data_IF_386130464647
#
_entry.id   IF_386130464647
#
_cell.length_a   1.000
_cell.length_b   1.000
_cell.length_c   1.000
_cell.angle_alpha   90.00
_cell.angle_beta   90.00
_cell.angle_gamma   90.00
#
_symmetry.space_group_name_H-M   'P 1'
#
loop_
_entity.id
_entity.type
_entity.pdbx_description
1 polymer ?
#
# COMPACT_ATOMS: atom_id res chain seq x y z
N UNK A 1 1.93 -3.86 -27.47
CA UNK A 1 2.28 -2.01 -26.72
C UNK A 1 2.47 -2.46 -25.47
N UNK A 2 3.35 -1.98 -24.94
CA UNK A 2 3.94 -2.06 -23.61
C UNK A 2 2.78 -1.68 -22.32
N UNK A 3 1.71 -2.52 -21.74
CA UNK A 3 0.62 -2.42 -20.54
C UNK A 3 1.67 -1.07 -19.68
N UNK A 4 3.00 -0.90 -19.38
CA UNK A 4 3.08 0.60 -18.67
C UNK A 4 3.06 1.43 -19.41
N UNK A 5 3.15 1.64 -20.93
CA UNK A 5 3.43 2.18 -21.76
C UNK A 5 1.72 3.09 -21.51
N UNK A 6 1.23 2.29 -21.63
CA UNK A 6 -0.65 2.63 -21.83
C UNK A 6 -0.92 3.29 -20.62
N UNK A 7 -0.48 2.57 -19.42
CA UNK A 7 -0.56 3.35 -18.27
C UNK A 7 -0.28 4.09 -17.69
N UNK A 8 1.29 4.95 -18.64
CA UNK A 8 1.96 6.04 -17.97
C UNK A 8 1.16 7.14 -18.72
N UNK A 9 0.60 7.31 -20.26
CA UNK A 9 0.00 7.90 -21.29
C UNK A 9 -1.14 8.12 -20.48
N UNK A 10 -2.08 6.89 -20.67
CA UNK A 10 -3.27 6.53 -20.20
C UNK A 10 -4.01 8.33 -18.73
N UNK A 11 -3.41 7.14 -17.50
CA UNK A 11 -3.41 8.05 -16.30
C UNK A 11 -3.77 9.93 -16.48
N UNK A 12 -2.75 10.47 -16.94
CA UNK A 12 -3.03 11.68 -16.88
C UNK A 12 -3.90 12.18 -18.43
N UNK A 13 -3.95 11.48 -19.12
CA UNK A 13 -5.14 11.46 -20.27
C UNK A 13 -6.27 11.27 -19.86
N UNK A 14 -6.73 10.40 -18.69
CA UNK A 14 -7.95 10.19 -17.96
C UNK A 14 -7.71 11.46 -16.81
N UNK A 15 -6.52 11.90 -16.16
CA UNK A 15 -6.99 13.31 -15.53
C UNK A 15 -7.35 14.24 -15.76
N UNK A 16 -6.42 14.75 -17.59
CA UNK A 16 -7.25 16.09 -17.85
C UNK A 16 -8.72 15.92 -18.59
N UNK A 17 -9.12 14.69 -18.87
CA UNK A 17 -10.52 14.23 -19.62
C UNK A 17 -11.53 14.59 -17.64
N UNK A 18 -11.50 13.91 -16.95
CA UNK A 18 -11.87 14.31 -16.06
C UNK A 18 -11.66 16.41 -15.33
N UNK A 19 -10.84 16.53 -15.01
CA UNK A 19 -9.94 17.76 -15.37
C UNK A 19 -11.48 19.09 -16.34
N UNK A 20 -11.21 18.43 -17.59
CA UNK A 20 -12.29 18.75 -18.29
C UNK A 20 -13.91 19.16 -18.20
N UNK A 21 -14.19 18.21 -17.76
CA UNK A 21 -15.39 17.37 -17.76
C UNK A 21 -15.96 17.80 -16.31
N UNK A 22 -15.40 17.90 -15.05
CA UNK A 22 -15.89 18.00 -14.02
C UNK A 22 -15.64 19.48 -13.55
N UNK A 23 -14.21 20.38 -14.06
CA UNK A 23 -13.91 21.61 -14.14
C UNK A 23 -15.23 22.14 -14.75
N UNK A 24 -15.21 22.16 -15.91
CA UNK A 24 -16.38 22.92 -16.71
C UNK A 24 -17.52 22.91 -16.16
N UNK A 25 -18.29 22.15 -15.11
CA UNK A 25 -19.56 21.95 -14.15
C UNK A 25 -19.39 23.09 -13.17
N UNK A 26 -18.06 22.83 -12.71
CA UNK A 26 -17.77 23.75 -11.10
C UNK A 26 -17.32 25.09 -11.51
N UNK A 27 -16.79 25.29 -12.37
CA UNK A 27 -16.22 26.38 -12.93
C UNK A 27 -14.92 26.91 -12.63
N UNK A 28 -13.71 27.33 -13.39
CA UNK A 28 -12.08 27.49 -12.98
C UNK A 28 -11.86 27.89 -11.88
N UNK A 29 -12.29 28.43 -11.15
CA UNK A 29 -11.90 28.78 -10.03
C UNK A 29 -12.24 28.12 -8.69
N UNK A 30 -12.97 27.54 -8.68
CA UNK A 30 -13.55 26.34 -7.64
C UNK A 30 -12.82 24.97 -8.09
N UNK A 31 -12.41 24.53 -9.39
CA UNK A 31 -11.35 23.75 -9.66
C UNK A 31 -10.41 24.39 -9.08
N UNK A 32 -9.53 25.50 -9.23
CA UNK A 32 -8.32 25.57 -9.31
C UNK A 32 -8.27 25.78 -7.37
N UNK A 33 -9.40 25.95 -6.41
CA UNK A 33 -9.33 26.15 -5.26
C UNK A 33 -9.40 24.72 -4.75
N UNK A 34 -10.02 23.43 -5.26
CA UNK A 34 -10.23 22.53 -4.83
C UNK A 34 -8.88 21.78 -5.15
N UNK A 35 -7.98 21.95 -6.34
CA UNK A 35 -6.67 21.57 -6.12
C UNK A 35 -5.50 21.92 -5.58
N UNK A 36 -6.04 23.34 -4.99
CA UNK A 36 -4.73 23.84 -3.42
C UNK A 36 -5.37 23.26 -2.29
N UNK A 37 -6.91 22.70 -2.26
CA UNK A 37 -7.10 22.05 -1.09
C UNK A 37 -6.90 20.85 -0.84
N UNK A 38 -6.71 20.14 -1.98
CA UNK A 38 -6.17 18.83 -1.54
C UNK A 38 -4.66 18.68 -1.10
N UNK A 39 -4.07 19.03 -2.42
CA UNK A 39 -2.44 19.53 -2.08
C UNK A 39 -2.75 19.78 -0.63
N UNK A 40 -3.19 20.42 -0.16
CA UNK A 40 -2.94 21.12 1.00
C UNK A 40 -3.35 19.64 2.50
N UNK A 41 -4.18 19.61 2.26
CA UNK A 41 -4.77 18.33 2.80
C UNK A 41 -3.83 17.25 2.93
N UNK A 42 -3.38 16.64 1.54
CA UNK A 42 -2.48 15.71 1.32
C UNK A 42 -1.57 15.56 2.19
N UNK A 43 -0.84 16.46 2.11
CA UNK A 43 0.95 17.36 2.49
C UNK A 43 0.59 16.97 4.39
N UNK A 44 -0.68 17.86 4.77
CA UNK A 44 -0.78 17.66 6.17
C UNK A 44 -0.92 16.58 6.85
N UNK A 45 -1.97 15.35 6.02
CA UNK A 45 -2.41 13.81 6.77
C UNK A 45 -0.81 13.07 6.40
N UNK A 46 -0.39 13.67 5.46
CA UNK A 46 1.19 12.66 4.97
C UNK A 46 1.93 12.87 6.06
N UNK A 47 2.29 13.98 6.46
CA UNK A 47 3.08 14.24 7.65
C UNK A 47 2.61 14.15 8.93
N UNK A 48 1.62 13.81 9.66
CA UNK A 48 0.89 13.61 10.71
C UNK A 48 0.88 11.84 10.94
N UNK A 49 0.75 11.33 9.68
CA UNK A 49 0.48 9.40 9.59
C UNK A 49 1.84 9.30 9.44
N UNK A 50 2.93 10.16 8.56
CA UNK A 50 4.36 9.80 8.49
C UNK A 50 4.93 9.62 9.80
N UNK A 51 4.90 10.56 10.40
CA UNK A 51 5.36 10.60 12.04
C UNK A 51 4.92 9.56 12.84
N UNK A 52 3.63 9.25 12.49
CA UNK A 52 3.28 8.48 13.64
C UNK A 52 3.99 6.89 13.63
N UNK A 53 3.67 6.92 11.76
CA UNK A 53 4.27 5.71 11.24
C UNK A 53 6.10 4.97 11.57
N UNK A 54 6.68 6.30 11.83
CA UNK A 54 7.52 6.51 12.12
C UNK A 54 7.81 5.88 13.64
N UNK A 55 7.60 6.77 13.94
CA UNK A 55 7.60 6.45 15.96
C UNK A 55 6.93 4.89 16.12
N UNK A 56 5.60 4.38 15.61
CA UNK A 56 5.42 3.45 15.43
C UNK A 56 6.92 1.79 14.78
N UNK A 57 7.29 2.30 13.93
CA UNK A 57 8.45 1.60 13.77
C UNK A 57 9.12 1.48 14.52
N UNK A 58 9.93 2.45 15.13
CA UNK A 58 11.21 2.66 16.13
C UNK A 58 10.69 2.31 17.12
N UNK A 59 9.40 2.61 18.25
CA UNK A 59 8.92 1.18 19.21
C UNK A 59 9.28 -0.50 18.81
N UNK A 60 8.64 -0.57 17.33
CA UNK A 60 8.57 -2.44 17.14
C UNK A 60 9.89 -2.74 17.16
N UNK A 61 11.08 -1.96 16.55
CA UNK A 61 12.63 -2.40 16.66
C UNK A 61 13.17 -2.20 17.81
N UNK A 62 12.62 -1.44 18.92
CA UNK A 62 12.88 -1.61 19.87
C UNK A 62 12.91 -2.99 21.10
N UNK A 63 11.42 -3.51 20.86
CA UNK A 63 10.75 -4.76 20.88
C UNK A 63 11.38 -5.95 20.10
N UNK A 64 12.12 -5.85 19.86
CA UNK A 64 12.88 -6.60 18.32
C UNK A 64 11.87 -7.42 17.71
N UNK A 65 10.65 -6.50 17.06
CA UNK A 65 9.80 -6.88 15.99
C UNK A 65 10.24 -6.50 14.64
N UNK A 66 10.29 -7.41 13.96
CA UNK A 66 10.22 -6.73 12.35
C UNK A 66 9.02 -5.38 12.13
N UNK A 67 9.35 -4.15 12.23
CA UNK A 67 8.84 -3.01 11.54
C UNK A 67 8.31 -3.69 10.30
N UNK A 68 7.85 -4.91 9.11
CA UNK A 68 7.12 -4.64 8.22
C UNK A 68 5.89 -4.13 8.02
N UNK A 69 4.96 -4.19 8.66
CA UNK A 69 3.55 -3.05 8.55
C UNK A 69 3.79 -1.84 8.21
N UNK A 70 5.13 -1.18 9.43
CA UNK A 70 5.51 0.11 9.43
C UNK A 70 5.67 0.60 7.88
N UNK A 71 7.28 0.10 7.37
CA UNK A 71 7.88 -0.11 6.49
C UNK A 71 6.76 0.02 5.45
N UNK A 72 6.03 -1.17 5.20
CA UNK A 72 5.11 -0.64 4.02
C UNK A 72 3.73 0.14 3.77
N UNK A 73 3.42 0.33 5.18
CA UNK A 73 2.41 1.94 5.61
C UNK A 73 3.30 3.25 5.09
N UNK A 74 4.44 2.95 5.68
CA UNK A 74 5.25 4.26 5.19
C UNK A 74 5.33 4.32 3.85
N UNK A 75 6.01 3.46 2.95
CA UNK A 75 6.33 3.74 1.46
C UNK A 75 4.83 3.69 0.80
N UNK A 76 3.30 3.58 1.48
CA UNK A 76 2.47 4.30 1.00
C UNK A 76 1.90 5.31 0.98
N UNK A 77 1.95 5.68 2.16
CA UNK A 77 1.50 7.11 2.87
C UNK A 77 3.08 8.09 1.48
N UNK A 78 4.02 7.43 1.63
CA UNK A 78 4.80 8.25 0.66
C UNK A 78 4.06 8.62 -0.75
N UNK A 79 3.93 7.24 -1.56
CA UNK A 79 2.71 7.15 -2.47
C UNK A 79 2.11 7.58 -2.77
N UNK A 80 0.99 7.85 -1.69
CA UNK A 80 -0.04 8.63 -1.86
C UNK A 80 -0.20 10.14 -1.70
N UNK A 81 0.93 10.53 -0.99
CA UNK A 81 1.93 12.00 -0.62
C UNK A 81 2.17 12.48 -2.35
N UNK A 82 2.97 11.50 -2.74
CA UNK A 82 3.16 11.72 -4.12
C UNK A 82 1.79 12.19 -5.13
N UNK A 83 0.78 11.29 -5.37
CA UNK A 83 -0.07 11.10 -5.96
C UNK A 83 -0.84 12.38 -5.24
N UNK A 84 -1.03 13.22 -4.85
CA UNK A 84 -2.00 14.77 -3.87
C UNK A 84 -1.47 15.55 -4.20
N UNK A 85 0.35 15.42 -4.30
CA UNK A 85 0.96 16.40 -5.02
C UNK A 85 0.98 16.96 -6.28
N UNK A 86 0.99 16.11 -7.58
CA UNK A 86 0.46 15.89 -8.83
C UNK A 86 -1.24 16.23 -8.98
N UNK A 87 -1.41 17.49 -8.91
CA UNK A 87 -3.04 17.48 -8.98
C UNK A 87 -3.94 16.73 -10.28
N UNK A 88 -4.45 15.85 -9.77
CA UNK A 88 -5.46 15.11 -10.40
C UNK A 88 -7.05 14.99 -9.79
N UNK A 89 -7.85 14.76 -10.26
CA UNK A 89 -8.85 14.55 -9.63
C UNK A 89 -9.33 12.68 -9.52
N UNK A 90 -8.76 12.18 -10.14
CA UNK A 90 -8.66 10.98 -9.88
C UNK A 90 -7.63 10.24 -8.90
N UNK A 91 -6.18 10.78 -9.51
CA UNK A 91 -5.19 10.27 -8.98
C UNK A 91 -4.78 10.65 -6.91
N UNK A 92 -6.01 12.67 -6.54
CA UNK A 92 -6.36 12.71 -5.66
C UNK A 92 -7.40 11.47 -4.71
N UNK A 93 -8.67 11.62 -5.19
CA UNK A 93 -9.26 10.11 -4.93
C UNK A 93 -8.07 8.91 -4.05
N UNK A 94 -7.86 8.48 -5.58
CA UNK A 94 -6.67 7.47 -5.12
C UNK A 94 -5.70 7.81 -3.89
N UNK A 95 -5.42 8.87 -3.62
CA UNK A 95 -4.10 9.60 -2.75
C UNK A 95 -5.00 9.43 -1.54
N UNK A 96 -5.99 10.26 -1.18
CA UNK A 96 -6.67 10.38 -0.05
C UNK A 96 -7.07 8.91 0.54
N UNK A 97 -7.76 7.68 -0.69
CA UNK A 97 -8.23 6.04 -0.04
C UNK A 97 -6.83 5.79 0.38
N UNK A 98 -5.55 5.90 -0.15
CA UNK A 98 -4.28 5.76 0.84
C UNK A 98 -4.01 5.98 1.57
N UNK A 99 -4.34 7.36 2.21
CA UNK A 99 -3.80 8.22 3.42
C UNK A 99 -5.00 7.41 4.33
N UNK A 100 -5.83 7.23 4.16
CA UNK A 100 -6.80 6.91 5.17
C UNK A 100 -5.98 5.85 6.18
N UNK A 101 -5.79 5.32 7.59
CA UNK A 101 -5.16 4.07 7.87
C UNK A 101 -6.35 2.77 7.96
N UNK A 102 -7.38 2.86 7.82
CA UNK A 102 -8.26 2.00 7.33
C UNK A 102 -8.47 1.31 6.49
N UNK A 103 -8.44 1.64 4.87
CA UNK A 103 -7.81 1.17 3.90
C UNK A 103 -6.79 0.82 3.30
N UNK A 104 -6.12 1.15 4.43
CA UNK A 104 -4.56 1.01 4.47
C UNK A 104 -4.34 -0.67 4.62
N UNK A 105 -5.05 -1.23 5.78
CA UNK A 105 -5.03 -2.11 6.90
C UNK A 105 -6.14 -3.13 6.27
N UNK A 106 -6.95 -2.88 5.01
CA UNK A 106 -7.77 -3.47 4.66
C UNK A 106 -6.99 -3.93 3.48
N UNK A 107 -6.25 -3.06 2.52
CA UNK A 107 -5.76 -3.60 1.44
C UNK A 107 -4.45 -4.91 1.84
N UNK A 108 -3.66 -4.09 2.87
CA UNK A 108 -2.61 -5.01 3.41
C UNK A 108 -3.28 -6.54 3.82
N UNK A 109 -4.21 -6.73 4.38
CA UNK A 109 -4.59 -8.31 5.17
C UNK A 109 -5.15 -8.98 3.51
N UNK A 110 -5.29 -8.03 2.20
CA UNK A 110 -6.24 -8.90 1.36
C UNK A 110 -4.34 -9.98 0.63
N UNK A 111 -3.65 -8.79 0.48
CA UNK A 111 -2.42 -8.93 -0.09
C UNK A 111 -1.52 -9.91 0.57
N UNK A 112 -1.32 -9.69 2.03
CA UNK A 112 -0.91 -10.60 2.67
C UNK A 112 -1.67 -12.45 2.86
N UNK A 113 -2.81 -12.03 2.54
CA UNK A 113 -3.94 -13.34 2.92
C UNK A 113 -3.36 -13.67 1.37
N UNK A 114 -3.26 -13.18 0.03
CA UNK A 114 -2.85 -13.85 -0.96
C UNK A 114 -1.55 -14.57 -1.25
N UNK A 115 -0.70 -13.98 -0.31
CA UNK A 115 0.63 -14.69 -0.34
C UNK A 115 0.84 -15.65 0.93
N UNK A 116 -0.27 -15.95 1.66
CA UNK A 116 0.17 -17.21 2.44
C UNK A 116 -0.81 -18.28 2.16
N UNK A 117 -1.47 -18.03 1.15
CA UNK A 117 -2.01 -19.49 0.62
C UNK A 117 -1.08 -20.01 -0.48
N UNK A 118 -0.42 -19.12 -1.22
CA UNK A 118 0.23 -19.73 -2.17
C UNK A 118 1.89 -20.43 -1.39
N UNK A 119 1.85 -20.26 0.01
CA UNK A 119 3.40 -20.69 1.04
C UNK A 119 2.49 -22.09 1.06
N UNK A 120 1.25 -22.12 1.42
CA UNK A 120 0.90 -23.14 2.15
C UNK A 120 1.07 -24.80 1.11
N UNK A 121 0.44 -24.70 -0.24
CA UNK A 121 0.40 -25.32 -1.42
C UNK A 121 1.91 -25.95 -1.22
N UNK A 122 2.79 -24.90 -1.49
CA UNK A 122 4.29 -25.21 -1.18
C UNK A 122 5.26 -26.14 -0.16
N UNK A 123 4.27 -26.19 1.07
CA UNK A 123 4.85 -27.52 2.00
C UNK A 123 3.99 -28.53 2.09
N UNK A 124 3.38 -29.30 1.89
CA UNK A 124 2.83 -30.09 1.87
C UNK A 124 3.53 -30.90 0.93
N UNK A 125 4.36 -31.33 0.12
CA UNK A 125 5.13 -31.98 -0.41
C UNK A 125 6.36 -32.56 0.35
N UNK A 126 6.89 -32.03 1.49
CA UNK A 126 8.14 -32.95 2.22
C UNK A 126 8.03 -33.83 3.75
N UNK A 127 7.12 -34.80 3.59
CA UNK A 127 6.92 -35.43 4.52
C UNK A 127 7.97 -36.28 4.20
N UNK A 128 8.88 -36.11 5.24
CA UNK A 128 9.96 -37.63 4.84
C UNK A 128 9.93 -38.39 6.21
N UNK A 129 9.63 -39.53 4.98
CA UNK A 129 9.21 -40.73 6.73
C UNK A 129 9.95 -41.18 6.89
N UNK A 130 10.23 -40.26 8.07
CA UNK A 130 11.51 -41.33 9.00
C UNK A 130 11.04 -42.43 9.47
N UNK A 131 11.84 -43.68 8.98
CA UNK A 131 11.83 -45.34 9.54
C UNK A 131 12.67 -44.97 10.56
N UNK A 132 11.69 -45.16 11.67
CA UNK A 132 12.43 -45.55 13.30
C UNK A 132 12.79 -46.73 13.16
N UNK A 133 14.10 -47.01 13.05
CA UNK A 133 14.67 -48.55 12.85
C UNK A 133 14.53 -48.68 14.71
N UNK A 134 13.63 -49.73 15.22
CA UNK A 134 14.34 -50.18 16.59
C UNK A 134 15.30 -50.77 16.68
N UNK A 135 16.19 -50.73 17.68
CA UNK A 135 17.66 -51.40 17.52
C UNK A 135 17.06 -52.06 18.57
N UNK A 136 16.87 -53.48 18.69
CA UNK A 136 16.46 -53.99 19.80
C UNK A 136 17.79 -54.18 20.84
N UNK A 137 18.06 -53.66 21.77
CA UNK A 137 18.71 -54.24 23.00
C UNK A 137 18.29 -55.95 23.41
N UNK A 138 19.52 -56.54 23.00
CA UNK A 138 19.81 -57.71 23.56
C UNK A 138 21.10 -58.59 23.15
N UNK A 139 21.64 -57.74 24.57
CA UNK A 139 22.96 -58.78 24.32
C UNK A 139 23.99 -58.21 25.46
N UNK A 140 23.40 -59.12 26.51
CA UNK A 140 24.71 -59.47 27.38
C UNK A 140 25.28 -58.02 28.61
#
# INVERSE_FOLDING_TARGET
>A
MNTFLLIFIGLPALEIFFMIKIGGKIGALNTVSLIFLTAILGVFFARIQGIQTLRSGLINLYQNKAPIYELMSGATIAFASLLLIVPGFFTDLIGFLLLIPFTRKIIFKIFIKKNSVESKDKKTNKTIDGEIINRDKDEL
#
